data_IF_212473138953
#
_entry.id   IF_212473138953
#
_cell.length_a   1.000
_cell.length_b   1.000
_cell.length_c   1.000
_cell.angle_alpha   90.00
_cell.angle_beta   90.00
_cell.angle_gamma   90.00
#
_symmetry.space_group_name_H-M   'P 1'
#
loop_
_entity.id
_entity.type
_entity.pdbx_description
1 polymer ?
#
# COMPACT_ATOMS: atom_id res chain seq x y z
N UNK A 1 21.73 31.83 -9.54
CA UNK A 1 22.09 30.09 -9.59
C UNK A 1 21.51 29.14 -9.53
N UNK A 2 21.00 29.18 -10.87
CA UNK A 2 19.85 27.40 -10.37
C UNK A 2 20.97 26.47 -10.06
N UNK A 3 20.45 25.74 -9.28
CA UNK A 3 20.85 24.24 -8.70
C UNK A 3 20.54 23.45 -9.72
N UNK A 4 22.13 22.62 -10.18
CA UNK A 4 21.38 21.68 -10.99
C UNK A 4 20.17 20.57 -10.84
N UNK A 5 19.57 20.45 -11.70
CA UNK A 5 18.43 19.92 -11.53
C UNK A 5 18.76 17.87 -11.19
N UNK A 6 19.05 17.68 -10.09
CA UNK A 6 19.06 16.37 -10.04
C UNK A 6 19.09 15.09 -10.79
N UNK A 7 19.98 14.57 -11.49
CA UNK A 7 19.23 13.33 -12.20
C UNK A 7 18.17 12.15 -11.84
N UNK A 8 17.81 11.65 -12.41
CA UNK A 8 16.73 11.02 -12.05
C UNK A 8 17.50 9.98 -11.33
N UNK A 9 17.44 9.70 -10.00
CA UNK A 9 16.97 8.17 -9.18
C UNK A 9 16.24 6.92 -9.79
N UNK A 10 17.04 6.59 -9.99
CA UNK A 10 16.17 5.41 -10.85
C UNK A 10 14.87 4.62 -9.61
N UNK A 11 13.89 4.56 -9.59
CA UNK A 11 12.91 4.46 -8.52
C UNK A 11 13.70 3.03 -7.68
N UNK A 12 13.14 3.34 -6.16
CA UNK A 12 13.80 1.66 -5.08
C UNK A 12 12.46 1.37 -5.83
N UNK A 13 12.77 -0.01 -5.84
CA UNK A 13 12.10 -0.99 -6.08
C UNK A 13 12.14 -2.57 -5.59
N UNK A 14 11.61 -3.21 -5.27
CA UNK A 14 11.69 -4.73 -4.46
C UNK A 14 10.40 -5.49 -5.07
N UNK A 15 10.14 -6.53 -4.90
CA UNK A 15 9.73 -7.86 -5.09
C UNK A 15 10.21 -8.98 -4.30
N UNK A 16 8.57 -9.21 -3.79
CA UNK A 16 8.37 -10.40 -2.80
C UNK A 16 7.38 -11.48 -3.26
N UNK A 17 7.64 -12.63 -3.48
CA UNK A 17 7.25 -13.81 -3.30
C UNK A 17 6.01 -14.19 -1.65
N UNK A 18 5.20 -13.88 -1.83
CA UNK A 18 4.25 -13.84 -0.60
C UNK A 18 3.54 -15.82 -0.64
N UNK A 19 3.58 -16.55 0.51
CA UNK A 19 2.47 -17.37 0.15
C UNK A 19 2.15 -17.93 1.20
N UNK A 20 1.44 -16.76 1.82
CA UNK A 20 0.37 -16.71 2.81
C UNK A 20 -0.09 -15.28 3.24
N UNK A 21 -2.15 -15.28 3.75
CA UNK A 21 -1.83 -14.24 4.37
C UNK A 21 -1.07 -13.60 5.48
N UNK A 22 -0.44 -14.34 6.19
CA UNK A 22 0.27 -14.17 7.46
C UNK A 22 1.61 -13.27 7.16
N UNK A 23 2.23 -14.13 6.08
CA UNK A 23 3.32 -13.30 5.59
C UNK A 23 3.28 -12.13 4.77
N UNK A 24 1.36 -11.85 4.35
CA UNK A 24 1.29 -10.26 3.38
C UNK A 24 1.24 -9.56 5.28
N UNK A 25 0.62 -10.28 6.08
CA UNK A 25 0.56 -8.86 7.08
C UNK A 25 1.96 -8.54 7.68
N UNK A 26 2.75 -9.74 8.38
CA UNK A 26 4.20 -9.86 8.12
C UNK A 26 4.83 -8.85 6.97
N UNK A 27 4.82 -8.70 6.12
CA UNK A 27 5.60 -7.39 5.18
C UNK A 27 4.97 -6.28 5.28
N UNK A 28 3.40 -6.06 5.97
CA UNK A 28 2.38 -5.15 6.10
C UNK A 28 3.34 -4.22 7.22
N UNK A 29 3.75 -5.01 8.53
CA UNK A 29 4.32 -4.82 9.97
C UNK A 29 5.89 -4.38 9.59
N UNK A 30 6.27 -4.69 8.66
CA UNK A 30 7.96 -4.16 8.73
C UNK A 30 7.47 -2.93 7.35
N UNK A 31 6.50 -2.89 6.44
CA UNK A 31 6.84 -1.78 5.83
C UNK A 31 6.42 -0.76 6.71
N UNK A 32 5.53 -0.75 7.95
CA UNK A 32 4.94 0.34 8.56
C UNK A 32 6.13 0.99 9.54
N UNK A 33 7.10 0.41 9.48
CA UNK A 33 8.43 0.66 9.96
C UNK A 33 9.48 1.72 9.53
N UNK A 34 8.88 2.00 8.29
CA UNK A 34 9.70 2.51 7.07
C UNK A 34 8.66 3.84 7.14
N UNK A 35 7.30 3.93 7.43
CA UNK A 35 6.29 4.67 7.16
C UNK A 35 6.21 5.64 8.19
N UNK A 36 6.19 6.81 7.99
CA UNK A 36 5.95 8.25 8.69
C UNK A 36 4.72 8.75 8.12
N UNK A 37 4.58 10.26 8.87
CA UNK A 37 3.16 11.41 8.87
C UNK A 37 4.12 11.95 7.20
N UNK A 38 2.89 12.22 6.50
CA UNK A 38 2.97 12.51 4.93
C UNK A 38 3.46 11.44 4.22
N UNK A 39 3.62 10.29 4.73
CA UNK A 39 3.67 9.14 3.27
C UNK A 39 2.15 8.84 2.98
N UNK A 40 2.35 8.56 1.38
CA UNK A 40 1.21 7.88 0.76
C UNK A 40 1.32 6.89 0.19
N UNK A 41 0.76 5.40 0.41
CA UNK A 41 0.82 4.29 0.12
C UNK A 41 -0.34 4.02 -0.84
N UNK A 42 -0.27 3.63 -2.20
CA UNK A 42 -0.99 3.19 -3.12
C UNK A 42 -0.89 1.97 -3.52
N UNK A 43 -2.62 0.60 -3.00
CA UNK A 43 -2.53 -0.34 -3.61
C UNK A 43 -3.29 -0.50 -4.45
N UNK A 44 -2.40 -1.63 -5.48
CA UNK A 44 -3.11 -2.14 -6.85
C UNK A 44 -3.09 -3.79 -6.62
N UNK A 45 -4.24 -4.26 -7.61
CA UNK A 45 -4.15 -5.64 -7.37
C UNK A 45 -6.06 -5.80 -7.87
N UNK A 46 -6.16 -7.17 -8.48
CA UNK A 46 -6.95 -7.57 -8.50
C UNK A 46 -8.21 -7.87 -7.10
N UNK A 47 -9.46 -7.49 -7.37
CA UNK A 47 -10.33 -8.41 -5.62
C UNK A 47 -9.82 -9.99 -4.91
N UNK A 48 -9.58 -9.25 -3.84
CA UNK A 48 -9.01 -10.18 -3.32
C UNK A 48 -7.35 -10.77 -3.66
N UNK A 49 -6.91 -9.61 -4.48
CA UNK A 49 -5.57 -9.94 -4.11
C UNK A 49 -4.88 -9.84 -2.78
N UNK A 50 -5.15 -9.60 -2.29
CA UNK A 50 -4.38 -9.40 -0.39
C UNK A 50 -4.47 -8.02 -0.28
N UNK A 51 -4.59 -6.51 -0.48
CA UNK A 51 -4.98 -5.12 -0.10
C UNK A 51 -4.97 -5.06 1.05
N UNK A 52 -6.08 -5.62 1.50
CA UNK A 52 -6.92 -4.89 2.72
C UNK A 52 -5.59 -6.05 3.78
N UNK A 53 -5.61 -7.12 3.45
CA UNK A 53 -4.88 -7.81 4.38
C UNK A 53 -3.13 -7.18 4.62
N UNK A 54 -2.62 -6.68 3.74
CA UNK A 54 -1.55 -5.87 3.42
C UNK A 54 -1.84 -4.56 4.69
N UNK A 55 -2.91 -3.97 4.63
CA UNK A 55 -3.34 -2.47 5.40
C UNK A 55 -3.47 -3.19 6.63
N UNK A 56 -3.93 -4.27 6.63
CA UNK A 56 -3.87 -4.98 8.32
C UNK A 56 -3.05 -4.89 9.22
N UNK A 57 -1.71 -5.54 8.41
CA UNK A 57 -0.54 -5.24 9.24
C UNK A 57 0.11 -3.83 8.99
N UNK A 58 -0.13 -3.59 7.66
CA UNK A 58 0.36 -1.54 8.25
C UNK A 58 -0.27 -1.15 9.62
N UNK A 59 -1.42 -1.73 10.45
CA UNK A 59 -2.28 -0.57 10.71
C UNK A 59 -2.05 -1.38 12.35
N UNK A 60 -0.89 -2.32 12.39
CA UNK A 60 -0.74 -3.42 13.32
C UNK A 60 0.57 -2.63 13.77
N UNK A 61 1.99 -2.32 12.52
CA UNK A 61 3.12 -2.04 12.59
C UNK A 61 3.17 -0.58 13.35
N UNK A 62 1.77 -0.05 13.14
CA UNK A 62 1.88 1.54 13.46
C UNK A 62 0.99 2.01 14.71
N UNK A 63 0.70 0.40 15.27
CA UNK A 63 0.22 0.94 16.75
C UNK A 63 -1.02 1.58 16.54
N UNK A 64 -2.28 1.35 15.16
CA UNK A 64 -3.30 1.87 15.08
C UNK A 64 -4.60 1.64 15.70
N UNK A 65 -5.18 2.45 16.75
CA UNK A 65 -6.29 1.98 17.50
C UNK A 65 -7.41 0.78 16.60
N UNK A 66 -8.00 0.12 16.91
CA UNK A 66 -8.83 -1.25 16.55
C UNK A 66 -8.47 -1.57 15.05
N UNK A 67 -9.45 -2.72 15.09
CA UNK A 67 -9.09 -3.84 13.80
C UNK A 67 -9.16 -2.62 12.66
N UNK A 68 -8.04 -3.18 11.41
CA UNK A 68 -8.09 -2.13 10.57
C UNK A 68 -9.05 -3.25 9.20
N UNK A 69 -9.79 -2.76 8.71
CA UNK A 69 -11.22 -2.99 7.87
C UNK A 69 -11.22 -2.70 6.73
N UNK A 70 -11.89 -3.27 5.40
CA UNK A 70 -11.91 -3.07 4.53
C UNK A 70 -12.99 -1.89 4.70
N UNK A 71 -13.16 -0.45 4.09
CA UNK A 71 -13.77 0.49 4.55
C UNK A 71 -14.99 0.12 3.28
N UNK A 72 -15.53 -0.98 3.11
CA UNK A 72 -16.45 -1.28 2.46
C UNK A 72 -18.15 -0.82 1.88
N UNK A 73 -18.13 -0.02 3.36
CA UNK A 73 -19.74 0.91 2.85
C UNK A 73 -18.92 2.38 3.40
N UNK A 74 -18.26 2.39 3.23
CA UNK A 74 -17.80 4.36 3.62
C UNK A 74 -16.04 4.41 2.69
N UNK A 75 -16.28 5.34 2.40
CA UNK A 75 -15.34 5.71 1.46
C UNK A 75 -13.86 5.88 2.25
N UNK A 76 -13.57 6.40 3.33
CA UNK A 76 -12.46 6.77 4.12
C UNK A 76 -12.60 5.83 5.36
N UNK A 77 -11.57 5.50 6.30
CA UNK A 77 -11.63 5.33 7.73
C UNK A 77 -10.25 5.76 8.30
N UNK A 78 -10.59 6.65 9.41
CA UNK A 78 -9.19 7.00 10.07
C UNK A 78 -9.33 5.96 11.39
N UNK A 79 -7.67 5.70 11.70
CA UNK A 79 -7.83 5.08 12.66
C UNK A 79 -6.07 5.74 13.25
N UNK A 80 -6.77 6.33 14.50
CA UNK A 80 -5.88 7.10 15.25
C UNK A 80 -4.49 5.90 15.74
N UNK A 81 -3.36 6.70 15.98
CA UNK A 81 -2.61 5.82 16.74
C UNK A 81 -2.52 5.60 18.23
N UNK A 82 -2.14 4.98 18.95
CA UNK A 82 -2.53 4.32 20.26
C UNK A 82 -1.12 4.90 21.19
N UNK A 83 0.16 5.50 20.59
CA UNK A 83 1.24 5.23 21.14
C UNK A 83 1.78 7.18 20.44
N UNK A 84 1.09 7.89 19.64
CA UNK A 84 1.70 9.29 19.86
C UNK A 84 2.57 9.27 18.57
N UNK A 85 2.15 7.48 17.85
CA UNK A 85 3.18 7.95 15.80
C UNK A 85 1.86 8.51 15.08
N UNK A 86 2.10 8.21 13.85
CA UNK A 86 1.09 8.70 12.80
C UNK A 86 -0.02 8.02 12.84
N UNK A 87 -1.80 8.81 12.97
CA UNK A 87 -2.90 8.08 12.11
C UNK A 87 -2.63 7.43 10.99
N UNK A 88 -3.34 6.33 11.18
CA UNK A 88 -3.44 5.69 9.87
C UNK A 88 -5.02 5.99 8.54
N UNK A 89 -5.11 6.73 8.01
CA UNK A 89 -6.17 6.93 7.21
C UNK A 89 -6.38 5.93 5.93
N UNK A 90 -7.06 5.00 5.77
CA UNK A 90 -7.64 3.82 4.96
C UNK A 90 -8.26 4.63 3.93
N UNK A 91 -7.66 4.52 2.49
CA UNK A 91 -9.13 4.84 1.62
C UNK A 91 -9.32 3.98 0.64
N UNK A 92 -10.33 3.57 -0.11
CA UNK A 92 -11.12 2.42 -0.84
C UNK A 92 -11.87 3.40 -2.22
N UNK A 93 -10.62 3.76 -2.73
CA UNK A 93 -10.80 3.95 -4.00
C UNK A 93 -12.41 3.65 -5.35
N UNK A 94 -11.97 2.06 -5.01
CA UNK A 94 -12.83 1.18 -6.65
C UNK A 94 -14.62 1.63 -6.06
N UNK A 95 -14.88 2.67 -4.88
CA UNK A 95 -16.57 2.64 -4.59
C UNK A 95 -16.39 4.44 -4.72
N UNK A 96 -15.58 5.30 -5.25
CA UNK A 96 -15.70 6.00 -6.13
C UNK A 96 -16.45 6.05 -7.32
N UNK A 97 -17.36 6.73 -7.41
CA UNK A 97 -18.31 6.16 -8.69
C UNK A 97 -18.79 8.14 -9.65
N UNK A 98 -18.04 8.53 -9.03
CA UNK A 98 -18.18 10.53 -9.47
C UNK A 98 -16.93 10.91 -10.00
N UNK A 99 -15.60 10.29 -9.93
CA UNK A 99 -14.59 11.05 -10.60
C UNK A 99 -13.60 11.72 -8.90
N UNK A 100 -12.93 12.73 -9.81
CA UNK A 100 -12.11 13.28 -8.29
C UNK A 100 -12.23 14.18 -7.36
N UNK A 101 -13.80 15.03 -7.92
CA UNK A 101 -14.92 15.29 -7.10
C UNK A 101 -14.87 15.24 -5.80
N UNK A 102 -15.02 13.78 -5.82
CA UNK A 102 -15.82 12.57 -4.34
C UNK A 102 -14.11 12.32 -3.47
N UNK A 103 -13.21 12.64 -4.40
CA UNK A 103 -11.51 12.52 -3.00
C UNK A 103 -11.30 13.85 -2.62
N UNK A 104 -11.70 15.05 -3.30
CA UNK A 104 -11.48 16.20 -3.06
C UNK A 104 -11.88 16.33 -0.91
N UNK A 105 -13.38 15.79 -1.09
CA UNK A 105 -14.26 15.66 -0.35
C UNK A 105 -13.97 14.99 0.98
N UNK A 106 -12.63 14.31 0.97
CA UNK A 106 -12.31 12.85 1.76
C UNK A 106 -10.71 14.24 2.63
N UNK A 107 -10.49 15.58 1.72
CA UNK A 107 -9.44 16.18 2.89
C UNK A 107 -8.45 15.43 3.06
N UNK A 108 -7.76 14.77 1.66
CA UNK A 108 -6.35 14.15 1.86
C UNK A 108 -5.37 14.74 2.15
N UNK A 109 -5.60 15.83 1.23
CA UNK A 109 -4.68 16.92 1.00
C UNK A 109 -4.34 17.72 2.78
N UNK A 110 -4.80 17.77 3.74
CA UNK A 110 -5.10 17.83 4.50
C UNK A 110 -4.73 17.34 5.65
N UNK A 111 -5.07 15.87 5.19
CA UNK A 111 -4.99 14.93 6.36
C UNK A 111 -3.60 14.23 6.26
N UNK A 112 -3.02 14.50 4.87
CA UNK A 112 -1.66 13.65 4.32
C UNK A 112 -0.67 14.37 5.33
N UNK A 113 -0.21 15.33 5.57
CA UNK A 113 1.21 16.24 6.25
C UNK A 113 1.56 15.21 7.54
N UNK A 114 0.08 14.82 8.56
CA UNK A 114 0.03 14.68 9.80
C UNK A 114 -0.57 12.83 9.65
N UNK A 115 -0.37 12.51 8.36
CA UNK A 115 -0.96 10.71 8.89
C UNK A 115 0.05 9.83 7.49
N UNK A 116 -0.73 8.68 7.81
CA UNK A 116 -0.34 7.65 6.82
C UNK A 116 -1.64 7.21 5.85
N UNK A 117 -1.28 7.49 4.92
CA UNK A 117 -2.64 7.72 3.73
C UNK A 117 -2.50 6.32 3.23
N UNK A 118 -2.84 5.51 3.22
CA UNK A 118 -3.62 3.98 2.47
C UNK A 118 -4.13 4.36 0.89
N UNK A 119 -4.04 4.25 -0.13
CA UNK A 119 -5.26 4.16 -0.68
C UNK A 119 -5.10 2.74 -1.55
N UNK A 120 -6.28 2.31 -1.65
CA UNK A 120 -6.86 0.73 -2.14
C UNK A 120 -7.36 1.76 -3.50
N UNK A 121 -7.37 0.97 -4.64
CA UNK A 121 -7.27 1.19 -6.15
C UNK A 121 -6.89 3.25 -6.33
N UNK A 122 -6.18 3.56 -6.04
CA UNK A 122 -5.91 5.15 -6.17
C UNK A 122 -5.43 5.55 -7.58
N UNK A 123 -4.53 4.67 -8.42
CA UNK A 123 -4.73 5.24 -9.53
C UNK A 123 -5.20 5.95 -10.33
N UNK A 124 -4.80 6.97 -10.81
CA UNK A 124 -5.37 8.21 -11.79
C UNK A 124 -6.27 9.00 -10.74
N UNK A 125 -5.99 8.90 -9.55
CA UNK A 125 -6.60 9.73 -8.37
C UNK A 125 -5.72 10.46 -7.12
N UNK A 126 -5.13 9.92 -6.64
CA UNK A 126 -4.27 10.59 -6.01
C UNK A 126 -2.91 11.05 -5.56
N UNK A 127 -2.12 10.75 -7.39
CA UNK A 127 -1.05 11.41 -7.31
C UNK A 127 -1.17 12.86 -7.58
N UNK A 128 -1.58 13.27 -7.32
CA UNK A 128 -1.31 14.53 -7.05
C UNK A 128 -1.43 15.44 -5.49
N UNK A 129 -1.53 14.74 -4.75
CA UNK A 129 -1.31 14.70 -3.37
C UNK A 129 0.31 14.36 -3.13
N UNK A 130 0.79 14.32 -3.91
CA UNK A 130 2.32 14.42 -3.30
C UNK A 130 3.40 13.30 -4.63
N UNK A 131 4.22 14.10 -5.35
CA UNK A 131 5.52 13.94 -5.85
C UNK A 131 6.16 11.99 -5.25
N UNK A 132 5.91 12.18 -4.07
CA UNK A 132 6.66 11.41 -2.50
C UNK A 132 5.70 10.20 -2.61
N UNK A 133 5.95 8.71 -3.20
CA UNK A 133 4.43 7.81 -2.63
C UNK A 133 5.52 6.64 -2.92
N UNK A 134 4.62 5.81 -2.15
CA UNK A 134 5.01 4.09 -2.22
C UNK A 134 3.80 3.61 -3.09
N UNK A 135 4.24 3.05 -4.29
CA UNK A 135 3.27 2.20 -5.31
C UNK A 135 3.56 0.59 -4.64
N UNK A 136 2.36 -0.13 -4.13
CA UNK A 136 2.52 -1.79 -4.27
C UNK A 136 1.08 -2.33 -4.91
N UNK A 137 1.99 -3.02 -6.10
CA UNK A 137 1.55 -3.64 -6.55
C UNK A 137 1.02 -4.84 -5.95
N UNK A 138 -0.23 -5.77 -6.51
CA UNK A 138 0.00 -7.17 -5.43
C UNK A 138 -0.98 -7.87 -6.84
N UNK A 139 -0.33 -9.10 -7.79
CA UNK A 139 -0.52 -9.79 -8.33
C UNK A 139 -1.20 -11.47 -7.61
N UNK A 140 -2.02 -12.33 -8.11
CA UNK A 140 -2.17 -13.43 -7.66
C UNK A 140 -1.29 -13.78 -8.80
N UNK A 141 -0.34 -14.97 -7.93
CA UNK A 141 0.89 -15.77 -8.92
C UNK A 141 -0.17 -16.84 -9.60
N UNK A 142 -0.92 -16.23 -10.88
CA UNK A 142 -1.88 -17.93 -11.68
C UNK A 142 -1.16 -19.17 -11.61
N UNK A 143 -1.73 -20.28 -11.26
CA UNK A 143 -0.13 -21.25 -11.41
C UNK A 143 -0.44 -21.69 -13.14
N UNK A 144 0.79 -21.59 -13.49
CA UNK A 144 0.87 -22.26 -14.96
C UNK A 144 0.12 -23.87 -14.45
N UNK A 145 -0.95 -24.02 -14.97
CA UNK A 145 -1.61 -25.24 -14.93
C UNK A 145 -0.61 -26.07 -15.82
N UNK A 146 0.01 -27.27 -15.30
CA UNK A 146 0.86 -27.65 -16.85
C UNK A 146 -0.21 -28.41 -16.60
N UNK A 147 -0.40 -28.94 -18.19
CA UNK A 147 -1.26 -30.29 -18.49
C UNK A 147 -1.24 -31.53 -17.92
N UNK A 148 -1.98 -31.63 -16.59
CA UNK A 148 -2.18 -32.93 -15.27
C UNK A 148 -1.88 -32.43 -14.14
N UNK A 149 -2.03 -30.83 -13.71
CA UNK A 149 -2.31 -30.53 -12.80
C UNK A 149 -4.02 -30.99 -12.10
N UNK A 150 -4.03 -31.82 -10.94
CA UNK A 150 -5.02 -32.09 -10.32
C UNK A 150 -5.20 -30.82 -9.51
N UNK A 151 -7.01 -30.86 -9.29
CA UNK A 151 -7.16 -29.92 -7.98
C UNK A 151 -6.48 -30.42 -6.63
N UNK A 152 -5.54 -30.84 -6.13
CA UNK A 152 -5.15 -31.10 -4.79
C UNK A 152 -3.88 -30.69 -4.70
N UNK A 153 -3.42 -29.43 -5.52
CA UNK A 153 -2.55 -28.48 -4.88
C UNK A 153 -3.18 -27.02 -4.33
N UNK A 154 -4.06 -27.20 -3.72
CA UNK A 154 -4.36 -25.67 -3.29
C UNK A 154 -4.08 -24.48 -2.77
N UNK A 155 -2.61 -24.69 -2.78
CA UNK A 155 -1.70 -23.74 -2.45
C UNK A 155 -0.86 -22.86 -3.69
N UNK A 156 -1.55 -22.80 -4.81
CA UNK A 156 -1.12 -21.85 -5.96
C UNK A 156 -2.14 -20.61 -5.80
N UNK A 157 -3.29 -21.39 -5.84
CA UNK A 157 -4.08 -19.65 -5.46
C UNK A 157 -3.67 -18.84 -4.17
N UNK A 158 -2.65 -19.05 -3.41
CA UNK A 158 -2.27 -18.69 -2.34
C UNK A 158 -1.20 -18.06 -2.79
N UNK A 159 -0.39 -17.87 -3.71
CA UNK A 159 0.90 -17.54 -3.73
C UNK A 159 0.57 -15.71 -4.37
N UNK A 160 0.94 -14.55 -3.63
CA UNK A 160 0.65 -13.72 -4.60
C UNK A 160 2.62 -13.06 -4.96
N UNK A 161 2.65 -12.57 -5.74
CA UNK A 161 3.91 -11.10 -5.85
C UNK A 161 3.37 -10.18 -5.82
N UNK A 162 4.18 -9.49 -4.77
CA UNK A 162 4.43 -8.11 -4.23
C UNK A 162 5.40 -7.01 -5.24
N UNK A 163 5.09 -6.09 -5.54
CA UNK A 163 5.93 -5.07 -6.36
C UNK A 163 5.99 -3.77 -5.73
N UNK A 164 7.24 -3.60 -4.77
CA UNK A 164 7.15 -1.76 -4.47
C UNK A 164 7.98 -1.13 -4.66
N UNK A 165 7.53 -0.30 -5.57
CA UNK A 165 8.07 0.94 -6.35
C UNK A 165 7.97 2.58 -5.56
N UNK A 166 8.90 2.63 -4.94
CA UNK A 166 9.25 4.20 -4.16
C UNK A 166 9.67 5.37 -5.46
N UNK A 167 8.76 6.44 -5.36
CA UNK A 167 8.97 7.49 -6.63
C UNK A 167 8.82 8.47 -5.29
N UNK A 168 9.47 9.45 -5.95
CA UNK A 168 9.85 10.72 -5.36
C UNK A 168 11.22 10.38 -4.37
N UNK A 169 11.76 11.87 -3.86
CA UNK A 169 13.03 11.78 -3.02
C UNK A 169 12.79 11.01 -1.86
N UNK A 170 12.16 11.01 -1.08
CA UNK A 170 11.40 10.29 -0.04
C UNK A 170 11.66 8.96 0.28
N UNK A 171 11.70 8.15 -0.71
CA UNK A 171 11.71 6.73 -1.25
C UNK A 171 12.72 6.27 -1.89
N UNK A 172 13.91 7.40 -2.59
CA UNK A 172 14.55 6.67 -2.71
C UNK A 172 16.30 6.15 -1.96
N UNK A 173 15.73 6.53 -0.62
CA UNK A 173 16.84 5.89 0.47
C UNK A 173 16.06 5.22 1.54
N UNK A 174 14.68 5.00 1.30
CA UNK A 174 13.55 4.27 2.42
C UNK A 174 14.06 2.71 2.68
N UNK A 175 14.96 2.18 1.97
CA UNK A 175 15.80 1.26 2.55
C UNK A 175 14.53 0.02 2.27
N UNK A 176 13.93 0.16 1.11
CA UNK A 176 12.60 -1.09 0.58
C UNK A 176 13.48 -1.99 0.56
N UNK A 177 14.61 -3.18 0.12
CA UNK A 177 15.52 -3.97 0.13
C UNK A 177 15.62 -4.59 1.31
N UNK A 178 15.66 -3.73 2.29
CA UNK A 178 15.22 -4.43 4.25
C UNK A 178 14.06 -5.29 4.09
N UNK A 179 12.78 -5.67 3.07
CA UNK A 179 11.73 -5.90 3.41
C UNK A 179 12.34 -7.10 2.64
N UNK A 180 13.03 -7.34 2.10
CA UNK A 180 13.16 -9.21 1.67
C UNK A 180 14.05 -10.11 2.48
N UNK A 181 14.29 -9.16 3.90
CA UNK A 181 15.57 -9.77 4.38
C UNK A 181 14.50 -10.93 5.64
#
# INVERSE_FOLDING_TARGET
MEAPAAAPRNPAETRLTITSPEQMRELGRRLAKLLRAGDLVMLSGELGAGKTTLTRGLGEGLGVRGAVTSPTFVIARVHPSLGGGAPLVHVDAYRLGGGLDEMEDLDLDVSLPDSVVVVEWGEGKVEELTEDRLQVVIHRAVGTAAPGDTPEHPGADEVRQVTLTGLGGRWAEAGLETLTA
#
